data_IF_620770837084
#
_entry.id   IF_620770837084
#
_cell.length_a   1.000
_cell.length_b   1.000
_cell.length_c   1.000
_cell.angle_alpha   90.00
_cell.angle_beta   90.00
_cell.angle_gamma   90.00
#
_symmetry.space_group_name_H-M   'P 1'
#
loop_
_entity.id
_entity.type
_entity.pdbx_description
1 polymer ?
#
# COMPACT_ATOMS: atom_id res chain seq x y z
N UNK A 1 -9.46 -2.27 6.95
CA UNK A 1 -8.59 -1.24 7.37
C UNK A 1 -6.87 -1.32 7.34
N UNK A 2 -6.73 -0.94 5.87
CA UNK A 2 -5.20 -1.23 5.23
C UNK A 2 -4.76 -0.14 5.89
N UNK A 3 -3.06 -0.58 5.98
CA UNK A 3 -2.24 0.71 6.50
C UNK A 3 -1.17 0.23 5.25
N UNK A 4 -0.82 1.34 4.63
CA UNK A 4 0.26 1.18 3.25
C UNK A 4 1.40 2.06 3.42
N UNK A 5 2.44 1.31 3.96
CA UNK A 5 4.26 2.13 4.09
C UNK A 5 4.67 2.04 2.80
N UNK A 6 4.52 3.40 2.15
CA UNK A 6 5.22 3.75 0.98
C UNK A 6 6.73 4.41 1.01
N UNK A 7 7.49 3.79 0.49
CA UNK A 7 9.23 4.37 0.30
C UNK A 7 9.11 4.57 -1.76
N UNK A 8 9.60 5.55 -1.59
CA UNK A 8 10.19 5.91 -3.33
C UNK A 8 11.58 6.64 -3.50
N UNK A 9 11.94 6.58 -4.03
CA UNK A 9 13.26 7.37 -4.85
C UNK A 9 12.32 8.35 -5.80
N UNK A 10 12.61 9.21 -4.97
CA UNK A 10 11.86 11.14 -5.67
C UNK A 10 12.43 11.77 -4.71
N UNK A 11 12.58 13.38 -5.23
CA UNK A 11 12.70 14.18 -4.83
C UNK A 11 10.54 14.82 -4.22
N UNK A 12 11.10 15.19 -2.89
CA UNK A 12 9.67 15.23 -2.36
C UNK A 12 9.04 16.25 -2.90
N UNK A 13 7.95 16.18 -3.54
CA UNK A 13 6.53 17.70 -3.79
C UNK A 13 5.45 17.42 -3.88
N UNK A 14 4.93 18.14 -3.02
CA UNK A 14 3.61 18.00 -2.52
C UNK A 14 2.61 17.60 -3.75
N UNK A 15 2.61 17.94 -5.30
CA UNK A 15 1.89 17.46 -6.53
C UNK A 15 2.50 15.82 -6.46
N UNK A 16 3.59 15.36 -6.31
CA UNK A 16 3.87 14.00 -6.41
C UNK A 16 3.26 13.09 -5.31
N UNK A 17 2.92 13.67 -4.13
CA UNK A 17 2.35 13.22 -2.79
C UNK A 17 0.63 12.60 -2.71
N UNK A 18 0.27 14.12 -3.70
CA UNK A 18 -0.74 13.76 -3.78
C UNK A 18 -1.52 12.75 -5.34
N UNK A 19 -0.72 12.82 -5.85
CA UNK A 19 -1.10 11.90 -7.01
C UNK A 19 -0.66 10.25 -6.40
N UNK A 20 0.38 10.00 -5.59
CA UNK A 20 0.66 8.40 -5.00
C UNK A 20 -0.54 8.27 -4.15
N UNK A 21 -1.02 9.03 -3.49
CA UNK A 21 -2.01 9.22 -2.53
C UNK A 21 -3.53 8.34 -3.16
N UNK A 22 -3.86 9.57 -4.26
CA UNK A 22 -4.93 9.73 -4.60
C UNK A 22 -4.94 7.92 -5.74
N UNK A 23 -3.77 8.11 -6.55
CA UNK A 23 -3.68 6.37 -7.55
C UNK A 23 -3.31 5.02 -6.27
N UNK A 24 -3.02 5.56 -5.06
CA UNK A 24 -2.76 4.16 -4.58
C UNK A 24 -4.14 3.82 -3.28
N UNK A 25 -4.94 5.07 -2.89
CA UNK A 25 -6.33 4.89 -2.79
C UNK A 25 -6.84 4.44 -3.40
N UNK A 26 -7.82 4.76 -4.86
CA UNK A 26 -8.15 4.31 -5.99
C UNK A 26 -8.10 2.94 -5.92
N UNK A 27 -6.42 2.29 -6.17
CA UNK A 27 -6.78 1.01 -6.24
C UNK A 27 -6.58 0.09 -4.89
N UNK A 28 -6.60 0.50 -4.24
CA UNK A 28 -7.02 -0.37 -2.66
C UNK A 28 -8.33 -0.06 -2.78
N UNK A 29 -9.18 1.00 -3.12
CA UNK A 29 -10.89 0.57 -2.70
C UNK A 29 -11.06 -0.16 -4.19
N UNK A 30 -11.11 0.12 -5.35
CA UNK A 30 -11.02 -0.61 -6.43
C UNK A 30 -11.01 -2.36 -6.67
N UNK A 31 -9.50 -2.54 -5.99
CA UNK A 31 -9.33 -3.78 -6.19
C UNK A 31 -9.55 -4.52 -5.44
N UNK A 32 -8.82 -3.67 -4.15
CA UNK A 32 -8.94 -4.75 -2.82
C UNK A 32 -10.23 -4.95 -2.14
N UNK A 33 -11.31 -3.64 -2.29
CA UNK A 33 -12.62 -3.62 -1.84
C UNK A 33 -12.35 -2.89 -0.56
N UNK A 34 -11.60 -2.10 -0.12
CA UNK A 34 -11.11 -1.56 1.10
C UNK A 34 -11.73 -0.15 1.05
N UNK A 35 -11.92 0.28 2.20
CA UNK A 35 -12.86 1.50 2.45
C UNK A 35 -11.84 2.44 2.40
N UNK A 36 -11.80 3.69 1.60
CA UNK A 36 -11.02 4.57 1.33
C UNK A 36 -10.89 5.46 2.89
N UNK A 37 -12.29 5.85 3.21
CA UNK A 37 -12.14 6.63 4.73
C UNK A 37 -11.69 5.57 5.77
N UNK A 38 -11.49 5.19 5.63
CA UNK A 38 -10.44 4.22 6.87
C UNK A 38 -8.97 3.37 5.95
N UNK A 39 -8.47 4.52 4.93
CA UNK A 39 -7.05 3.34 4.18
C UNK A 39 -6.02 4.63 4.63
N UNK A 40 -5.12 4.17 5.45
CA UNK A 40 -3.87 5.01 6.19
C UNK A 40 -2.99 4.96 4.81
N UNK A 41 -2.31 5.78 4.39
CA UNK A 41 -0.99 5.83 3.25
C UNK A 41 -0.04 6.73 4.17
N UNK A 42 0.90 6.41 4.19
CA UNK A 42 2.30 7.05 4.47
C UNK A 42 3.60 7.09 3.51
N UNK A 43 3.60 8.64 3.32
CA UNK A 43 4.60 8.14 2.16
C UNK A 43 5.98 8.68 2.78
N UNK A 44 6.98 7.88 2.04
CA UNK A 44 8.61 8.43 3.10
C UNK A 44 9.45 8.56 1.54
N UNK A 45 10.39 9.10 1.14
CA UNK A 45 10.90 9.57 0.05
C UNK A 45 13.09 9.71 0.70
N UNK A 46 13.13 8.21 -0.40
CA UNK A 46 14.75 8.71 -0.12
C UNK A 46 15.29 8.48 -1.30
N UNK A 47 16.40 9.27 -1.21
CA UNK A 47 17.31 10.02 -1.96
C UNK A 47 18.47 8.80 -3.02
N UNK A 48 17.94 8.84 -4.45
CA UNK A 48 18.28 7.77 -5.13
C UNK A 48 20.04 7.35 -4.54
N UNK A 49 20.55 8.34 -4.20
CA UNK A 49 21.95 8.65 -4.10
C UNK A 49 22.31 7.08 -2.67
N UNK A 50 20.92 7.07 -1.77
CA UNK A 50 20.74 6.05 -0.67
C UNK A 50 19.68 4.96 -1.05
N UNK A 51 19.64 4.20 -1.81
CA UNK A 51 19.13 3.38 -2.55
C UNK A 51 20.04 2.68 -3.67
N UNK A 52 20.29 1.40 -2.80
CA UNK A 52 21.41 0.46 -4.22
C UNK A 52 20.56 -0.82 -4.04
N UNK A 53 20.30 -1.00 -5.48
CA UNK A 53 20.33 -2.24 -6.29
C UNK A 53 21.66 -3.09 -6.97
N UNK A 54 21.41 -4.53 -6.94
CA UNK A 54 22.92 -4.86 -7.36
C UNK A 54 24.23 -3.81 -6.87
N UNK A 55 24.19 -3.43 -5.40
CA UNK A 55 25.69 -2.71 -5.50
C UNK A 55 26.13 -1.44 -6.11
N UNK A 56 24.37 -0.79 -6.84
CA UNK A 56 25.05 0.57 -7.13
C UNK A 56 23.97 1.66 -6.67
N UNK A 57 23.81 2.86 -6.72
CA UNK A 57 22.68 3.35 -6.19
C UNK A 57 21.99 3.86 -7.59
N UNK A 58 20.77 4.01 -7.22
CA UNK A 58 19.98 4.26 -8.43
C UNK A 58 20.05 5.73 -9.27
N UNK A 59 20.75 6.44 -8.13
CA UNK A 59 21.25 7.59 -9.05
C UNK A 59 22.21 7.52 -9.98
N UNK A 60 23.24 6.14 -9.81
CA UNK A 60 23.95 6.01 -10.76
C UNK A 60 23.29 5.28 -12.19
N UNK A 61 22.72 4.14 -11.77
CA UNK A 61 22.00 3.38 -12.94
C UNK A 61 20.74 4.02 -13.49
N UNK A 62 20.53 5.74 -13.31
CA UNK A 62 19.37 6.89 -13.63
C UNK A 62 17.92 5.91 -13.84
N UNK A 63 17.46 4.88 -12.95
CA UNK A 63 16.39 4.54 -12.67
C UNK A 63 15.73 5.16 -11.27
N UNK A 64 14.60 4.55 -11.11
CA UNK A 64 13.24 5.15 -10.04
C UNK A 64 13.19 3.75 -9.29
N UNK A 65 12.79 3.44 -8.12
CA UNK A 65 12.51 2.39 -7.35
C UNK A 65 11.30 2.96 -6.80
N UNK A 66 10.24 1.89 -5.84
CA UNK A 66 9.66 1.93 -5.23
C UNK A 66 9.23 0.83 -4.00
N UNK A 67 8.91 0.86 -3.03
CA UNK A 67 8.64 -0.28 -1.97
C UNK A 67 7.24 0.26 -1.59
N UNK A 68 6.84 -0.58 -1.36
CA UNK A 68 5.39 -0.69 -0.11
C UNK A 68 5.22 -1.39 0.22
N UNK A 69 4.82 -1.60 1.25
CA UNK A 69 3.74 -3.01 1.92
C UNK A 69 2.39 -2.21 2.49
N UNK A 70 1.65 -3.72 2.52
CA UNK A 70 0.18 -3.14 2.92
C UNK A 70 -0.26 -4.06 3.47
N UNK A 71 -0.70 -3.59 4.56
CA UNK A 71 -1.58 -4.62 5.61
C UNK A 71 -2.98 -5.16 5.75
N UNK A 72 -3.86 -6.17 5.25
CA UNK A 72 -4.68 -6.29 5.19
C UNK A 72 -5.21 -7.52 5.90
N UNK A 73 -6.41 -7.96 6.40
CA UNK A 73 -7.10 -9.09 7.48
C UNK A 73 -7.00 -10.51 6.41
N UNK A 74 -6.23 -10.99 6.97
CA UNK A 74 -6.19 -12.40 6.20
C UNK A 74 -7.50 -12.91 6.00
N UNK A 75 -7.74 -13.50 4.68
CA UNK A 75 -8.68 -14.42 3.93
C UNK A 75 -9.88 -13.43 3.61
N UNK A 76 -9.47 -11.61 3.44
CA UNK A 76 -10.19 -10.78 2.87
C UNK A 76 -10.39 -10.33 1.57
N UNK A 77 -9.14 -10.99 0.68
CA UNK A 77 -8.76 -10.82 -0.33
C UNK A 77 -8.61 -11.93 -1.49
N UNK A 78 -8.52 -12.41 -2.16
CA UNK A 78 -8.47 -13.30 -3.26
C UNK A 78 -6.77 -13.43 -3.87
N UNK A 79 -6.31 -14.45 -4.09
CA UNK A 79 -5.03 -14.69 -4.64
C UNK A 79 -4.92 -13.40 -6.08
N UNK A 80 -6.20 -13.75 -7.06
CA UNK A 80 -5.93 -13.26 -8.17
C UNK A 80 -6.07 -11.28 -7.79
N UNK A 81 -7.19 -11.19 -7.12
CA UNK A 81 -7.22 -9.71 -6.41
C UNK A 81 -5.84 -9.09 -6.17
N UNK A 82 -5.05 -10.09 -5.20
CA UNK A 82 -3.70 -9.40 -4.62
C UNK A 82 -2.78 -9.63 -6.16
N UNK A 83 -2.48 -9.93 -7.30
CA UNK A 83 -1.73 -10.16 -7.84
C UNK A 83 -1.95 -9.13 -9.16
N UNK A 84 -3.56 -8.71 -9.23
CA UNK A 84 -3.96 -7.19 -9.81
C UNK A 84 -3.60 -6.53 -9.12
N UNK A 85 -3.74 -6.20 -8.41
CA UNK A 85 -3.18 -5.24 -7.29
C UNK A 85 -1.70 -4.65 -7.42
N UNK A 86 -1.18 -6.10 -7.52
CA UNK A 86 0.42 -5.60 -7.19
C UNK A 86 0.79 -5.33 -8.94
N UNK A 87 0.13 -6.04 -9.51
CA UNK A 87 0.65 -5.30 -11.24
C UNK A 87 -0.07 -3.72 -11.25
N UNK A 88 -1.30 -3.28 -11.04
CA UNK A 88 -1.68 -2.11 -11.54
C UNK A 88 -1.02 -1.02 -10.38
N UNK A 89 -0.46 -1.53 -8.95
CA UNK A 89 0.30 -0.83 -8.90
C UNK A 89 1.97 -0.65 -8.92
N UNK A 90 2.37 -1.17 -9.69
CA UNK A 90 3.68 -1.26 -10.38
C UNK A 90 3.74 -0.13 -11.61
N UNK A 91 2.61 -0.43 -12.43
CA UNK A 91 1.65 0.65 -13.49
C UNK A 91 1.63 1.99 -13.30
N UNK A 92 0.92 2.16 -11.66
CA UNK A 92 0.82 3.69 -11.56
C UNK A 92 2.24 4.45 -10.93
N UNK A 93 3.52 3.18 -10.02
CA UNK A 93 4.90 4.19 -10.17
C UNK A 93 5.46 4.30 -11.45
N UNK A 94 5.22 3.61 -11.98
CA UNK A 94 5.79 3.77 -13.71
C UNK A 94 5.64 4.97 -14.56
N UNK A 95 3.99 4.89 -14.34
CA UNK A 95 3.37 6.66 -15.10
C UNK A 95 4.24 7.58 -14.05
N UNK A 96 4.19 7.48 -12.43
CA UNK A 96 4.48 8.81 -11.92
C UNK A 96 5.99 8.67 -12.08
N UNK A 97 6.82 8.16 -12.17
CA UNK A 97 8.27 7.66 -11.89
C UNK A 97 9.08 7.68 -13.35
N UNK A 98 8.76 7.25 -14.52
CA UNK A 98 9.13 7.00 -15.51
C UNK A 98 9.99 5.74 -14.95
N UNK A 99 11.68 5.48 -15.95
CA UNK A 99 11.92 4.32 -15.57
C UNK A 99 11.85 3.91 -14.43
N UNK A 100 11.23 2.66 -14.32
CA UNK A 100 11.34 1.84 -13.33
C UNK A 100 12.21 1.10 -12.91
N UNK A 101 13.42 0.34 -12.18
CA UNK A 101 14.06 -0.32 -11.93
C UNK A 101 12.75 -1.55 -11.49
N UNK A 102 13.21 -2.72 -12.02
CA UNK A 102 12.01 -4.03 -12.34
C UNK A 102 12.42 -4.54 -10.59
N UNK A 103 13.52 -4.06 -9.56
CA UNK A 103 13.65 -4.57 -7.92
C UNK A 103 12.65 -3.19 -7.87
N UNK A 104 11.43 -2.87 -7.84
CA UNK A 104 10.40 -2.50 -7.16
C UNK A 104 9.38 -3.33 -6.55
N UNK A 105 8.90 -3.03 -5.45
CA UNK A 105 8.08 -4.30 -4.98
C UNK A 105 7.36 -3.67 -4.07
N UNK A 106 6.03 -4.23 -4.56
CA UNK A 106 4.86 -4.13 -3.69
C UNK A 106 4.46 -5.53 -2.72
N UNK A 107 3.92 -5.53 -1.40
CA UNK A 107 4.18 -5.96 0.12
C UNK A 107 2.57 -6.50 -0.15
N UNK A 108 1.48 -7.36 -0.22
CA UNK A 108 0.27 -7.47 0.56
C UNK A 108 0.55 -8.61 1.06
N UNK A 109 0.35 -7.91 2.67
CA UNK A 109 0.89 -8.78 4.01
C UNK A 109 -0.59 -8.56 4.69
N UNK A 110 -0.79 -10.19 4.76
CA UNK A 110 -2.22 -10.90 5.21
C UNK A 110 -1.50 -10.81 6.53
N UNK A 111 -2.59 -10.34 7.06
CA UNK A 111 -2.06 -10.40 9.35
C UNK A 111 -3.11 -10.92 9.36
N UNK A 112 -3.50 -11.29 10.87
CA UNK A 112 -4.32 -11.77 11.82
C UNK A 112 -5.38 -11.23 12.36
N UNK A 113 -6.54 -10.81 12.17
CA UNK A 113 -7.68 -10.02 12.51
C UNK A 113 -7.36 -9.41 14.25
N UNK A 114 -7.06 -10.86 14.71
CA UNK A 114 -6.23 -10.43 16.53
C UNK A 114 -5.12 -9.78 16.83
N UNK A 115 -4.10 -9.72 15.34
CA UNK A 115 -2.87 -9.20 15.80
C UNK A 115 -2.46 -7.59 15.31
N UNK A 116 -3.98 -7.37 14.48
CA UNK A 116 -3.56 -6.05 13.85
C UNK A 116 -4.76 -5.28 13.96
N UNK A 117 -4.56 -4.05 14.44
CA UNK A 117 -5.69 -3.16 14.70
C UNK A 117 -5.20 -1.58 14.63
N UNK A 118 -6.46 -0.83 14.81
CA UNK A 118 -6.30 0.46 14.90
C UNK A 118 -7.06 1.12 15.96
N UNK A 119 -6.69 2.43 15.99
CA UNK A 119 -7.68 3.27 17.69
C UNK A 119 -8.13 2.27 18.69
N UNK A 120 -7.03 1.77 18.96
CA UNK A 120 -6.38 0.63 20.50
C UNK A 120 -7.53 -0.47 19.90
N UNK A 121 -8.15 -0.92 19.42
CA UNK A 121 -8.93 -2.31 19.05
C UNK A 121 -8.23 -3.06 18.26
N UNK A 122 -8.50 -4.64 18.38
CA UNK A 122 -8.18 -5.61 17.04
C UNK A 122 -9.06 -5.44 16.26
N UNK A 123 -8.88 -5.53 14.75
CA UNK A 123 -9.63 -5.62 13.69
C UNK A 123 -10.78 -7.01 13.83
N UNK A 124 -10.57 -7.77 14.73
CA UNK A 124 -11.10 -9.12 14.98
C UNK A 124 -12.34 -8.50 15.88
N UNK A 125 -12.31 -7.91 17.00
CA UNK A 125 -12.66 -7.06 17.67
C UNK A 125 -13.84 -6.16 17.07
N UNK A 126 -13.56 -5.38 15.86
CA UNK A 126 -14.25 -4.31 15.23
C UNK A 126 -15.43 -5.40 14.76
N UNK A 127 -14.74 -6.65 14.25
CA UNK A 127 -15.55 -7.28 13.25
C UNK A 127 -17.09 -8.11 14.13
N UNK A 128 -16.46 -8.23 15.47
CA UNK A 128 -17.44 -9.10 16.23
C UNK A 128 -18.58 -8.07 16.46
N UNK A 129 -18.31 -6.75 17.20
CA UNK A 129 -19.07 -5.50 17.50
C UNK A 129 -19.97 -5.33 16.44
N UNK A 130 -19.03 -5.19 15.22
CA UNK A 130 -20.17 -4.77 14.11
C UNK A 130 -21.61 -5.67 13.99
N UNK A 131 -21.19 -7.35 14.00
CA UNK A 131 -21.89 -8.15 14.07
C UNK A 131 -23.12 -8.06 15.40
N UNK A 132 -22.50 -7.71 16.27
CA UNK A 132 -23.46 -7.76 16.82
C UNK A 132 -24.37 -6.69 17.48
N UNK A 133 -23.94 -5.41 16.53
CA UNK A 133 -24.83 -3.99 16.69
C UNK A 133 -26.24 -4.87 15.30
N UNK A 134 -25.41 -5.05 14.49
CA UNK A 134 -26.45 -5.53 13.30
C UNK A 134 -27.28 -6.24 13.77
N UNK A 135 -27.01 -7.31 14.42
CA UNK A 135 -28.25 -8.57 15.04
C UNK A 135 -29.37 -7.95 16.10
N UNK A 136 -29.07 -6.95 17.29
CA UNK A 136 -29.85 -7.16 18.08
C UNK A 136 -31.21 -5.87 17.52
N UNK A 137 -30.40 -5.42 16.41
CA UNK A 137 -31.85 -4.25 15.44
C UNK A 137 -33.03 -5.14 15.08
N UNK A 138 -32.64 -6.58 14.77
CA UNK A 138 -33.83 -7.46 14.28
C UNK A 138 -35.06 -7.94 14.82
#
# INVERSE_FOLDING_TARGET
MPILNVKLSAQPTPALSDRIHAGLLELTSRILHKKPQLTSIAIDYVSPEHWYVGGKTLAEQKQSSFYFDIKIVDGTNTKDEKARYIAESFALFAELLGDLHPESYVYVQDVRAEAYGFGGKTQEYRYITAQTRVSPGA
#
